data_IF_644832975221
#
_entry.id   IF_644832975221
#
_cell.length_a   1.000
_cell.length_b   1.000
_cell.length_c   1.000
_cell.angle_alpha   90.00
_cell.angle_beta   90.00
_cell.angle_gamma   90.00
#
_symmetry.space_group_name_H-M   'P 1'
#
loop_
_entity.id
_entity.type
_entity.pdbx_description
1 polymer ?
#
# COMPACT_ATOMS: atom_id res chain seq x y z
N UNK A 1 10.98 5.75 18.84
CA UNK A 1 12.04 6.39 19.71
C UNK A 1 13.19 6.69 18.56
N UNK A 2 13.39 8.44 18.13
CA UNK A 2 14.06 9.18 17.21
C UNK A 2 15.12 9.67 18.06
N UNK A 3 16.11 10.40 16.54
CA UNK A 3 16.80 10.79 17.66
C UNK A 3 17.47 11.92 16.70
N UNK A 4 17.80 13.57 16.65
CA UNK A 4 18.36 14.68 16.08
C UNK A 4 20.02 14.02 15.92
N UNK A 5 20.25 14.65 14.94
CA UNK A 5 21.76 15.18 14.60
C UNK A 5 22.45 15.90 16.33
N UNK A 6 23.50 14.77 16.36
CA UNK A 6 24.21 15.61 17.42
C UNK A 6 24.83 16.71 17.22
N UNK A 7 25.03 17.28 18.33
CA UNK A 7 25.87 18.97 17.97
C UNK A 7 27.30 18.71 17.50
N UNK A 8 27.90 19.40 17.02
CA UNK A 8 29.41 19.13 16.95
C UNK A 8 30.04 19.02 18.19
N UNK A 9 31.10 18.39 17.90
CA UNK A 9 32.17 17.74 19.12
C UNK A 9 33.03 19.27 19.34
N UNK A 10 32.87 19.80 20.86
CA UNK A 10 33.36 21.02 21.29
C UNK A 10 35.01 20.39 21.17
N UNK A 11 35.71 21.64 20.51
CA UNK A 11 36.68 21.64 20.29
C UNK A 11 38.23 20.67 21.30
N UNK A 12 38.59 20.10 21.19
CA UNK A 12 40.00 19.27 22.39
C UNK A 12 39.00 18.10 23.52
N UNK A 13 37.63 18.06 22.99
CA UNK A 13 37.11 16.33 23.46
C UNK A 13 37.90 15.08 23.06
N UNK A 14 38.24 14.57 23.84
CA UNK A 14 38.64 12.84 24.09
C UNK A 14 37.51 12.01 23.54
N UNK A 15 37.94 11.31 22.88
CA UNK A 15 36.66 9.95 22.16
C UNK A 15 36.28 10.28 21.23
N UNK A 16 35.53 9.05 21.00
CA UNK A 16 34.51 8.76 20.17
C UNK A 16 33.14 9.75 20.06
N UNK A 17 33.02 10.53 18.60
CA UNK A 17 31.79 11.50 18.62
C UNK A 17 30.80 10.71 18.77
N UNK A 18 29.57 11.38 19.62
CA UNK A 18 28.20 11.23 19.97
C UNK A 18 27.44 10.78 18.50
N UNK A 19 26.59 9.80 18.11
CA UNK A 19 26.28 9.56 17.00
C UNK A 19 24.54 10.28 16.75
N UNK A 20 24.05 9.76 17.78
CA UNK A 20 22.85 10.00 18.23
C UNK A 20 22.59 10.87 19.36
N UNK A 21 21.80 12.61 18.52
CA UNK A 21 21.48 13.41 19.73
C UNK A 21 20.67 13.08 21.01
N UNK A 22 19.82 14.31 20.83
CA UNK A 22 18.80 14.21 21.60
C UNK A 22 17.30 13.06 21.61
N UNK A 23 16.61 13.04 22.27
CA UNK A 23 16.00 11.49 21.99
C UNK A 23 14.34 12.58 21.46
N UNK A 24 14.07 11.99 20.60
CA UNK A 24 12.14 12.27 20.28
C UNK A 24 11.40 10.90 20.84
N UNK A 25 11.14 10.69 21.67
CA UNK A 25 10.10 10.10 21.97
C UNK A 25 8.53 10.22 21.75
N UNK A 26 7.83 9.29 20.82
CA UNK A 26 6.42 9.66 20.58
C UNK A 26 5.14 9.75 21.43
N UNK A 27 5.79 8.69 22.45
CA UNK A 27 5.19 8.84 23.57
C UNK A 27 5.37 9.70 24.65
N UNK A 28 6.01 10.12 25.12
CA UNK A 28 6.47 11.22 25.87
C UNK A 28 6.60 13.00 25.40
N UNK A 29 6.07 13.47 25.79
CA UNK A 29 5.72 15.05 24.74
C UNK A 29 6.66 15.73 25.53
N UNK A 30 7.47 15.60 26.66
CA UNK A 30 8.43 16.66 27.67
C UNK A 30 9.68 15.95 26.59
N UNK A 31 9.83 15.06 25.80
CA UNK A 31 10.91 14.84 24.61
C UNK A 31 10.52 15.42 23.33
N UNK A 32 9.47 16.63 23.32
CA UNK A 32 9.87 17.06 21.96
C UNK A 32 9.91 18.42 21.39
N UNK A 33 11.07 18.61 21.18
CA UNK A 33 11.28 20.34 20.35
C UNK A 33 10.08 21.02 19.90
N UNK A 34 9.89 22.37 19.60
CA UNK A 34 9.05 22.58 18.92
C UNK A 34 9.07 22.57 17.59
N UNK A 35 7.79 22.02 17.18
CA UNK A 35 7.85 21.33 15.72
C UNK A 35 8.14 22.15 14.50
N UNK A 36 9.07 22.02 13.77
CA UNK A 36 9.48 22.47 12.37
C UNK A 36 8.35 23.19 11.59
N UNK A 37 7.67 22.57 11.68
CA UNK A 37 6.03 22.80 10.47
C UNK A 37 5.11 22.06 11.53
N UNK A 38 3.83 22.79 11.05
CA UNK A 38 2.54 22.73 11.34
C UNK A 38 1.73 23.25 10.59
N UNK A 39 0.81 22.17 10.67
CA UNK A 39 -0.08 22.45 9.52
C UNK A 39 -1.56 21.92 10.28
N UNK A 40 -2.56 22.34 10.15
CA UNK A 40 -4.24 22.16 10.86
C UNK A 40 -5.07 22.31 9.34
N UNK A 41 -6.18 21.40 9.43
CA UNK A 41 -6.87 21.34 8.23
C UNK A 41 -7.94 20.66 8.93
N UNK A 42 -9.69 20.23 8.83
CA UNK A 42 -10.70 19.93 8.85
C UNK A 42 -10.88 19.16 8.16
N UNK A 43 -11.38 17.91 9.01
CA UNK A 43 -12.19 16.47 8.76
C UNK A 43 -14.06 16.62 9.21
N UNK A 44 -14.64 15.71 8.44
CA UNK A 44 -15.84 16.03 8.83
C UNK A 44 -16.25 14.83 9.51
N UNK A 45 -15.21 13.63 9.60
CA UNK A 45 -15.02 12.43 10.64
C UNK A 45 -14.13 12.48 11.41
N UNK A 46 -12.98 13.49 11.65
CA UNK A 46 -12.61 13.43 12.55
C UNK A 46 -12.22 14.56 13.53
N UNK A 47 -12.78 15.81 13.05
CA UNK A 47 -12.49 17.50 13.44
C UNK A 47 -11.48 18.12 12.93
N UNK A 48 -11.13 18.62 13.85
CA UNK A 48 -9.92 19.19 13.24
C UNK A 48 -8.68 18.18 13.42
N UNK A 49 -7.97 18.42 12.15
CA UNK A 49 -6.62 17.79 12.19
C UNK A 49 -5.39 18.70 12.81
N UNK A 50 -4.43 18.34 13.67
CA UNK A 50 -3.00 19.21 14.03
C UNK A 50 -2.18 17.77 13.37
N UNK A 51 -1.61 18.53 11.92
CA UNK A 51 -0.30 17.87 11.59
C UNK A 51 1.09 18.41 12.27
N UNK A 52 2.17 18.57 12.39
CA UNK A 52 3.52 18.50 13.39
C UNK A 52 4.55 17.72 12.29
N UNK A 53 5.27 18.00 12.76
CA UNK A 53 6.42 17.42 11.70
C UNK A 53 7.80 17.97 12.39
N UNK A 54 9.08 17.09 12.28
CA UNK A 54 10.40 17.05 13.13
C UNK A 54 11.42 16.61 11.91
N UNK A 55 12.11 17.64 11.16
CA UNK A 55 12.92 17.18 10.60
C UNK A 55 14.16 17.05 10.56
N UNK A 56 14.73 15.88 9.94
CA UNK A 56 16.17 15.70 10.14
C UNK A 56 16.17 14.02 11.16
N UNK A 57 14.86 14.11 11.68
CA UNK A 57 15.15 12.87 12.46
C UNK A 57 15.34 11.51 11.99
N UNK A 58 16.20 11.13 13.45
CA UNK A 58 16.38 8.99 12.34
C UNK A 58 16.06 8.18 13.65
N UNK A 59 16.11 6.54 13.85
CA UNK A 59 15.66 6.01 14.22
C UNK A 59 16.92 5.13 14.53
N UNK A 60 17.04 5.05 15.56
CA UNK A 60 18.35 3.83 15.98
C UNK A 60 18.25 2.35 15.02
N UNK A 61 18.94 2.45 13.91
CA UNK A 61 18.66 1.20 13.32
C UNK A 61 19.75 0.23 14.02
N UNK A 62 19.66 -1.48 14.00
CA UNK A 62 20.18 -2.04 15.00
C UNK A 62 20.83 -3.14 13.98
N UNK A 63 21.73 -4.02 14.70
CA UNK A 63 22.63 -5.34 13.46
C UNK A 63 22.47 -6.67 13.70
N UNK A 64 21.10 -6.64 14.44
CA UNK A 64 20.24 -8.05 14.54
C UNK A 64 20.88 -8.98 13.43
N UNK A 65 21.41 -10.54 13.63
CA UNK A 65 21.75 -11.33 12.46
C UNK A 65 20.44 -11.38 11.76
N UNK A 66 20.34 -11.21 10.18
CA UNK A 66 19.23 -11.74 9.61
C UNK A 66 18.72 -10.26 9.45
N UNK A 67 19.19 -9.06 10.00
CA UNK A 67 18.37 -7.62 9.51
C UNK A 67 19.37 -7.24 8.46
N UNK A 68 18.49 -6.33 7.46
CA UNK A 68 19.40 -5.52 6.16
C UNK A 68 20.81 -5.02 6.51
N UNK A 69 21.58 -5.17 7.47
CA UNK A 69 22.55 -4.25 8.65
C UNK A 69 22.86 -5.01 9.19
N UNK A 70 22.88 -5.86 8.99
CA UNK A 70 23.69 -7.04 10.08
C UNK A 70 25.44 -7.22 9.93
N UNK A 71 25.67 -7.26 8.19
CA UNK A 71 26.76 -7.06 7.78
C UNK A 71 27.68 -5.73 8.12
N UNK A 72 27.23 -4.95 8.07
CA UNK A 72 27.98 -3.23 8.37
C UNK A 72 28.60 -3.15 9.81
N UNK A 73 29.78 -2.39 9.64
CA UNK A 73 30.32 -2.28 10.74
C UNK A 73 29.51 -1.28 11.95
N UNK A 74 28.84 -0.40 10.92
CA UNK A 74 27.71 0.44 11.41
C UNK A 74 26.49 0.92 10.56
N UNK A 75 25.59 0.30 11.22
CA UNK A 75 24.20 0.95 9.89
C UNK A 75 23.60 2.40 9.83
N UNK A 76 23.93 2.89 8.54
CA UNK A 76 23.70 3.85 8.01
C UNK A 76 22.58 5.11 8.71
N UNK A 77 23.03 6.59 9.12
CA UNK A 77 22.07 7.19 9.55
C UNK A 77 20.58 7.18 8.66
N UNK A 78 19.46 6.80 8.29
CA UNK A 78 18.56 8.01 7.64
C UNK A 78 17.61 8.49 8.47
N UNK A 79 18.07 9.72 7.91
CA UNK A 79 17.46 11.00 8.44
C UNK A 79 15.69 10.78 7.35
N UNK A 80 15.08 11.48 8.58
CA UNK A 80 13.65 12.21 8.02
C UNK A 80 12.84 12.51 8.26
N UNK A 81 11.48 12.82 8.47
CA UNK A 81 10.61 13.57 9.06
C UNK A 81 9.67 12.69 9.79
N UNK A 82 9.87 13.07 11.30
CA UNK A 82 8.63 12.60 12.27
C UNK A 82 7.92 13.33 12.02
N UNK A 83 6.22 12.74 11.78
CA UNK A 83 5.02 13.24 11.89
C UNK A 83 3.74 13.24 12.60
N UNK A 84 3.45 13.85 13.42
CA UNK A 84 1.92 13.62 14.17
C UNK A 84 0.92 13.80 13.69
N UNK A 85 -0.22 13.44 13.48
CA UNK A 85 -1.10 13.70 13.19
C UNK A 85 -2.58 13.28 14.54
N UNK A 86 -2.36 14.89 15.22
CA UNK A 86 -3.56 14.68 16.12
C UNK A 86 -4.88 15.04 15.24
N UNK A 87 -6.52 14.65 16.45
CA UNK A 87 -7.13 14.51 15.61
C UNK A 87 -8.39 14.79 16.89
N UNK A 88 -9.34 15.33 16.81
CA UNK A 88 -10.46 15.95 17.83
C UNK A 88 -11.34 14.61 18.62
N UNK A 89 -11.79 13.75 17.36
CA UNK A 89 -12.27 12.77 17.67
C UNK A 89 -12.05 11.20 16.94
N UNK A 90 -12.33 10.73 17.20
CA UNK A 90 -12.65 9.09 16.62
C UNK A 90 -13.75 8.75 15.91
N UNK A 91 -14.10 8.14 14.36
CA UNK A 91 -15.32 7.85 14.52
C UNK A 91 -16.23 6.88 15.39
N UNK A 92 -17.28 6.23 16.11
CA UNK A 92 -17.82 5.65 17.20
C UNK A 92 -17.26 4.10 16.81
N UNK A 93 -16.95 4.20 18.37
CA UNK A 93 -16.79 2.49 19.30
C UNK A 93 -14.72 2.00 19.03
N UNK A 94 -14.22 3.01 19.13
CA UNK A 94 -12.81 2.87 19.00
C UNK A 94 -12.74 3.88 20.72
N UNK A 95 -12.63 2.13 21.68
CA UNK A 95 -11.89 2.63 23.06
C UNK A 95 -10.37 3.13 23.16
N UNK A 96 -9.95 3.73 22.44
CA UNK A 96 -9.22 4.20 22.08
C UNK A 96 -8.45 5.56 22.77
N UNK A 97 -7.95 6.10 24.11
CA UNK A 97 -7.80 7.28 24.08
C UNK A 97 -6.31 7.92 23.46
N UNK A 98 -5.94 6.84 22.44
CA UNK A 98 -4.85 7.75 21.42
C UNK A 98 -5.41 8.42 20.59
N UNK A 99 -5.27 9.58 20.29
CA UNK A 99 -5.50 10.48 19.20
C UNK A 99 -4.88 10.80 18.14
N UNK A 100 -3.60 10.19 18.41
CA UNK A 100 -2.08 10.54 17.91
C UNK A 100 -2.07 9.32 16.70
N UNK A 101 -1.71 9.74 15.40
CA UNK A 101 -1.11 9.07 14.34
C UNK A 101 0.24 9.21 14.40
N UNK A 102 1.12 8.65 14.41
CA UNK A 102 2.77 8.82 14.13
C UNK A 102 3.28 7.88 12.90
N UNK A 103 3.90 9.61 12.24
CA UNK A 103 4.61 8.73 10.88
C UNK A 103 6.18 9.22 10.77
N UNK A 104 6.69 7.86 10.22
CA UNK A 104 8.04 8.47 9.70
C UNK A 104 8.20 8.47 8.22
N UNK A 105 8.72 9.79 7.19
CA UNK A 105 8.53 9.54 5.84
C UNK A 105 10.29 10.38 5.66
N UNK A 106 10.78 9.19 4.77
CA UNK A 106 11.86 9.88 3.82
C UNK A 106 11.74 10.81 2.60
N UNK A 107 11.96 10.90 1.74
CA UNK A 107 11.89 11.67 0.51
C UNK A 107 13.09 12.69 0.13
N UNK A 108 13.80 12.27 -1.11
CA UNK A 108 14.18 13.23 -1.79
C UNK A 108 14.20 14.66 -1.58
N UNK A 109 12.82 15.25 -1.31
CA UNK A 109 12.57 16.63 -1.49
C UNK A 109 12.11 16.91 -0.08
N UNK A 110 11.82 18.35 0.26
CA UNK A 110 10.65 18.28 1.34
C UNK A 110 9.58 17.16 1.55
N UNK A 111 9.38 16.42 2.48
CA UNK A 111 8.27 15.99 2.50
C UNK A 111 6.64 17.07 2.79
N UNK A 112 5.86 16.62 2.11
CA UNK A 112 4.29 17.14 1.86
C UNK A 112 3.56 16.56 3.42
N UNK A 113 3.49 17.44 4.48
CA UNK A 113 3.01 16.34 5.68
C UNK A 113 1.84 16.22 5.62
N UNK A 114 0.57 17.12 4.99
CA UNK A 114 -0.85 17.00 4.91
C UNK A 114 -1.07 16.12 3.76
N UNK A 115 -0.32 15.90 2.53
CA UNK A 115 -0.42 14.70 1.51
C UNK A 115 -0.04 13.45 2.12
N UNK A 116 0.98 13.36 3.38
CA UNK A 116 1.33 12.10 3.81
C UNK A 116 0.66 11.74 4.65
N UNK A 117 0.15 13.27 5.44
CA UNK A 117 -1.25 12.28 6.48
C UNK A 117 -2.46 11.79 5.62
N UNK A 118 -2.52 12.60 4.95
CA UNK A 118 -4.10 12.21 3.65
C UNK A 118 -3.76 10.73 3.18
N UNK A 119 -2.43 10.47 2.88
CA UNK A 119 -2.28 9.28 1.93
C UNK A 119 -2.08 8.03 3.29
N UNK A 120 -1.68 8.53 4.80
CA UNK A 120 -1.89 7.25 5.87
C UNK A 120 -2.97 6.74 5.71
N UNK A 121 -3.95 7.95 5.67
CA UNK A 121 -5.68 7.53 6.04
C UNK A 121 -6.29 6.85 5.17
N UNK A 122 -5.62 6.62 3.66
CA UNK A 122 -5.78 6.09 2.84
C UNK A 122 -5.00 4.19 2.62
N UNK A 123 -4.47 4.37 3.45
CA UNK A 123 -3.49 3.17 3.48
C UNK A 123 -4.17 1.78 3.23
N UNK A 124 -5.41 1.86 3.84
CA UNK A 124 -6.12 0.40 4.70
C UNK A 124 -7.20 0.26 3.04
N UNK A 125 -7.16 1.31 2.17
CA UNK A 125 -8.19 0.65 1.00
C UNK A 125 -7.17 -0.10 -0.07
N UNK A 126 -6.04 -0.33 0.27
CA UNK A 126 -5.58 -1.22 -0.20
C UNK A 126 -5.85 -2.68 0.16
N UNK A 127 -5.93 -2.66 1.19
CA UNK A 127 -6.46 -4.20 1.49
C UNK A 127 -8.01 -4.46 1.37
N UNK A 128 -8.94 -3.14 0.97
CA UNK A 128 -10.05 -3.61 0.16
C UNK A 128 -10.18 -3.76 -1.03
N UNK A 129 -8.74 -3.43 -1.81
CA UNK A 129 -8.34 -3.62 -3.19
C UNK A 129 -8.15 -4.78 -3.64
N UNK A 130 -7.13 -5.86 -2.44
CA UNK A 130 -6.20 -6.52 -2.58
C UNK A 130 -7.76 -8.00 -1.88
N UNK A 131 -8.29 -7.55 -1.11
CA UNK A 131 -10.09 -8.80 -0.86
C UNK A 131 -10.90 -9.01 -2.17
N UNK A 132 -11.31 -7.51 -2.63
CA UNK A 132 -11.52 -7.53 -3.45
C UNK A 132 -10.97 -8.00 -4.89
N UNK A 133 -10.05 -7.75 -5.68
CA UNK A 133 -9.50 -8.87 -6.48
C UNK A 133 -8.97 -10.32 -5.86
N UNK A 134 -8.89 -10.77 -5.34
CA UNK A 134 -8.52 -11.82 -4.72
C UNK A 134 -10.21 -12.97 -4.87
N UNK A 135 -10.92 -12.43 -4.29
CA UNK A 135 -12.68 -12.96 -3.80
C UNK A 135 -13.52 -13.10 -4.72
N UNK A 136 -13.28 -11.68 -5.98
CA UNK A 136 -14.20 -11.13 -6.46
C UNK A 136 -14.01 -11.74 -8.02
N UNK A 137 -12.29 -10.93 -8.68
CA UNK A 137 -11.73 -11.40 -9.81
C UNK A 137 -10.81 -12.43 -9.70
N UNK A 138 -10.59 -13.31 -8.66
CA UNK A 138 -10.15 -14.67 -8.84
C UNK A 138 -8.53 -14.47 -9.20
N UNK A 139 -7.93 -13.37 -8.20
CA UNK A 139 -6.56 -13.22 -8.16
C UNK A 139 -5.66 -14.90 -7.98
N UNK A 140 -6.10 -15.79 -6.75
CA UNK A 140 -5.78 -16.79 -6.25
C UNK A 140 -6.51 -17.90 -6.83
N UNK A 141 -7.34 -17.86 -7.99
CA UNK A 141 -8.20 -18.78 -8.46
C UNK A 141 -7.76 -19.83 -9.36
N UNK A 142 -6.75 -19.10 -10.10
CA UNK A 142 -5.63 -20.51 -10.95
C UNK A 142 -4.68 -21.21 -11.21
N UNK A 143 -4.44 -22.32 -10.88
CA UNK A 143 -3.67 -23.00 -10.79
C UNK A 143 -2.45 -22.86 -11.95
N UNK A 144 -2.08 -22.04 -12.21
CA UNK A 144 -0.89 -21.64 -12.74
C UNK A 144 0.30 -22.16 -12.18
N UNK A 145 1.30 -22.83 -13.36
CA UNK A 145 2.13 -23.76 -13.11
C UNK A 145 3.77 -22.96 -13.29
N UNK A 146 3.72 -22.15 -14.28
CA UNK A 146 4.89 -21.39 -14.11
C UNK A 146 5.15 -19.87 -13.44
N UNK A 147 6.32 -19.47 -13.16
CA UNK A 147 6.39 -17.89 -12.76
C UNK A 147 5.60 -16.63 -13.51
N UNK A 148 5.94 -16.71 -14.76
CA UNK A 148 5.76 -15.90 -16.26
C UNK A 148 3.98 -16.00 -16.15
N UNK A 149 3.67 -17.47 -16.23
CA UNK A 149 2.06 -17.56 -15.89
C UNK A 149 1.59 -16.83 -15.04
N UNK A 150 2.08 -16.78 -13.86
CA UNK A 150 1.11 -15.88 -12.81
C UNK A 150 1.31 -14.53 -12.99
N UNK A 151 2.41 -14.07 -13.19
CA UNK A 151 3.42 -12.55 -14.05
C UNK A 151 1.84 -11.96 -14.79
N UNK A 152 1.42 -12.92 -15.54
CA UNK A 152 0.44 -12.40 -16.93
C UNK A 152 -0.65 -12.12 -16.24
N UNK A 153 -0.83 -13.31 -15.46
CA UNK A 153 -2.27 -13.72 -14.51
C UNK A 153 -2.44 -12.43 -13.60
N UNK A 154 -1.38 -11.90 -13.44
CA UNK A 154 -1.78 -10.68 -12.24
C UNK A 154 -2.01 -9.38 -12.90
N UNK A 155 -1.27 -9.17 -14.13
CA UNK A 155 -1.51 -8.06 -15.17
C UNK A 155 -2.69 -8.10 -15.27
N UNK A 156 -3.32 -9.47 -16.03
CA UNK A 156 -4.81 -9.61 -16.46
C UNK A 156 -5.73 -9.12 -15.03
N UNK A 157 -5.58 -9.11 -14.08
CA UNK A 157 -6.28 -8.83 -12.58
C UNK A 157 -6.24 -7.25 -12.54
N UNK A 158 -5.24 -7.05 -12.78
CA UNK A 158 -4.93 -5.43 -12.49
C UNK A 158 -5.27 -4.47 -13.82
N UNK A 159 -5.34 -5.41 -15.10
CA UNK A 159 -6.18 -4.52 -15.94
C UNK A 159 -7.62 -4.57 -15.97
N UNK A 160 -8.39 -5.66 -15.57
CA UNK A 160 -9.34 -5.96 -15.75
C UNK A 160 -9.76 -5.23 -14.07
N UNK A 161 -9.41 -5.06 -13.13
CA UNK A 161 -9.24 -3.86 -11.70
C UNK A 161 -9.13 -2.40 -12.57
N UNK A 162 -8.51 -2.09 -13.37
CA UNK A 162 -8.32 -0.51 -13.97
C UNK A 162 -9.39 -0.16 -14.74
N UNK A 163 -9.76 -1.53 -15.95
CA UNK A 163 -11.42 -1.41 -16.47
C UNK A 163 -12.47 -0.99 -15.79
N UNK A 164 -12.64 -2.08 -14.88
CA UNK A 164 -13.24 -1.56 -13.52
C UNK A 164 -13.83 -0.15 -13.10
N UNK A 165 -12.54 0.42 -12.70
CA UNK A 165 -12.24 1.58 -12.30
C UNK A 165 -12.65 2.74 -13.49
N UNK A 166 -12.54 2.22 -14.30
CA UNK A 166 -12.24 3.77 -15.35
C UNK A 166 -14.14 3.80 -16.59
N UNK A 167 -14.28 2.70 -16.11
CA UNK A 167 -16.10 2.05 -16.44
C UNK A 167 -16.92 2.56 -15.49
N UNK A 168 -16.76 2.83 -14.50
CA UNK A 168 -17.40 3.57 -13.61
C UNK A 168 -18.29 4.54 -13.68
N UNK A 169 -18.16 5.73 -14.08
CA UNK A 169 -18.79 6.91 -14.53
C UNK A 169 -19.83 6.28 -15.47
N UNK A 170 -19.87 5.63 -16.35
CA UNK A 170 -20.90 4.98 -17.26
C UNK A 170 -21.44 4.02 -16.60
N UNK A 171 -21.29 3.43 -15.75
CA UNK A 171 -22.03 2.27 -14.90
C UNK A 171 -23.16 2.73 -14.53
N UNK A 172 -24.79 2.05 -14.31
CA UNK A 172 -26.05 2.25 -13.89
C UNK A 172 -25.52 1.22 -12.58
N UNK A 173 -26.37 1.67 -11.36
CA UNK A 173 -26.03 1.07 -9.88
C UNK A 173 -27.29 -0.09 -9.83
N UNK A 174 -26.82 -1.02 -10.92
CA UNK A 174 -27.53 -2.89 -10.68
C UNK A 174 -27.64 -3.56 -9.16
N UNK A 175 -28.21 -2.65 -8.21
CA UNK A 175 -28.40 -2.94 -6.48
C UNK A 175 -29.14 -4.21 -6.32
N UNK A 176 -28.99 -4.58 -5.65
CA UNK A 176 -29.88 -5.85 -4.89
C UNK A 176 -30.46 -5.19 -3.91
N UNK A 177 -31.75 -5.54 -3.83
CA UNK A 177 -32.82 -5.04 -2.80
C UNK A 177 -32.90 -4.56 -1.50
N UNK A 178 -32.00 -4.61 -0.60
CA UNK A 178 -31.09 -4.54 0.53
C UNK A 178 -30.26 -3.45 0.46
N UNK A 179 -29.51 -3.35 -0.23
CA UNK A 179 -28.56 -2.35 -1.27
C UNK A 179 -29.12 -0.99 -1.15
N UNK A 180 -28.31 0.04 -0.44
CA UNK A 180 -28.17 1.32 -0.68
C UNK A 180 -28.57 1.97 -1.70
N UNK A 181 -28.76 2.68 -2.70
CA UNK A 181 -28.37 3.33 -3.68
C UNK A 181 -26.92 4.20 -4.01
N UNK A 182 -26.46 4.52 -5.01
CA UNK A 182 -25.18 5.20 -4.53
C UNK A 182 -25.41 6.01 -6.14
N UNK A 183 -24.47 7.19 -6.09
CA UNK A 183 -24.53 7.83 -7.29
C UNK A 183 -23.49 7.14 -8.24
N UNK A 184 -23.48 7.61 -9.41
CA UNK A 184 -22.42 7.28 -10.19
C UNK A 184 -21.16 7.06 -9.71
N UNK A 185 -20.77 8.49 -9.43
CA UNK A 185 -19.35 8.41 -9.17
C UNK A 185 -19.03 8.19 -7.71
N UNK A 186 -19.74 7.01 -7.38
CA UNK A 186 -19.70 6.71 -5.87
C UNK A 186 -19.66 4.97 -6.06
N UNK A 187 -20.30 4.31 -7.21
CA UNK A 187 -20.10 3.18 -7.82
C UNK A 187 -18.76 2.27 -6.97
N UNK A 188 -18.89 1.30 -6.15
CA UNK A 188 -17.80 0.53 -6.12
C UNK A 188 -16.83 -0.55 -7.12
N UNK A 189 -16.02 -1.16 -7.15
CA UNK A 189 -15.64 -1.75 -8.09
C UNK A 189 -16.84 -3.01 -8.43
N UNK A 190 -17.35 -3.19 -7.53
CA UNK A 190 -18.35 -4.50 -7.03
C UNK A 190 -19.30 -4.22 -7.84
N UNK A 191 -20.13 -3.09 -7.69
CA UNK A 191 -21.14 -2.85 -8.31
C UNK A 191 -21.08 -2.50 -9.56
N UNK A 192 -19.87 -1.68 -10.30
CA UNK A 192 -19.62 -1.78 -11.68
C UNK A 192 -19.86 -2.39 -12.85
N UNK A 193 -18.64 -4.11 -11.59
CA UNK A 193 -18.81 -5.14 -12.36
C UNK A 193 -20.15 -5.94 -12.73
N UNK A 194 -21.35 -5.56 -12.14
CA UNK A 194 -22.49 -5.95 -12.01
C UNK A 194 -23.09 -5.03 -13.45
N UNK A 195 -22.95 -4.30 -13.66
CA UNK A 195 -23.38 -3.17 -14.28
C UNK A 195 -22.12 -3.87 -16.20
N UNK A 196 -21.20 -4.18 -15.57
CA UNK A 196 -20.14 -4.21 -16.98
C UNK A 196 -20.73 -4.98 -17.88
N UNK A 197 -21.63 -6.02 -18.21
CA UNK A 197 -22.00 -6.66 -18.88
C UNK A 197 -23.30 -6.17 -19.92
N UNK A 198 -23.63 -4.76 -19.52
CA UNK A 198 -24.36 -4.01 -20.31
C UNK A 198 -23.70 -2.74 -20.86
N UNK A 199 -22.39 -2.49 -20.15
CA UNK A 199 -21.50 -1.66 -20.91
C UNK A 199 -20.52 -2.45 -21.74
N UNK A 200 -20.33 -3.79 -21.98
CA UNK A 200 -19.46 -4.48 -22.84
C UNK A 200 -19.71 -4.30 -24.10
N UNK A 201 -20.91 -4.76 -24.84
CA UNK A 201 -20.88 -4.00 -26.27
C UNK A 201 -21.42 -2.90 -26.92
N UNK A 202 -21.16 -1.87 -25.66
CA UNK A 202 -20.98 -0.26 -26.05
C UNK A 202 -19.81 0.09 -26.09
N UNK A 203 -18.72 -0.72 -25.97
CA UNK A 203 -17.09 -0.64 -25.64
C UNK A 203 -16.46 -1.21 -26.83
N UNK A 204 -15.64 -0.24 -27.67
CA UNK A 204 -14.57 -0.71 -28.41
C UNK A 204 -13.97 -1.99 -28.04
N UNK A 205 -13.83 -2.81 -28.85
CA UNK A 205 -13.13 -5.13 -28.29
C UNK A 205 -12.07 -4.71 -29.09
N UNK A 206 -10.49 -4.67 -29.11
CA UNK A 206 -9.58 -4.83 -29.29
C UNK A 206 -9.20 -6.39 -29.47
N UNK A 207 -9.71 -7.02 -29.14
CA UNK A 207 -9.80 -8.48 -29.17
C UNK A 207 -9.59 -8.79 -30.46
N UNK A 208 -9.46 -9.56 -31.25
CA UNK A 208 -9.25 -10.30 -32.49
C UNK A 208 -10.77 -11.70 -32.15
N UNK A 209 -11.09 -11.66 -33.42
CA UNK A 209 -12.22 -12.70 -33.32
C UNK A 209 -12.01 -13.97 -32.64
N UNK A 210 -13.15 -14.75 -31.64
CA UNK A 210 -12.54 -15.56 -31.17
C UNK A 210 -12.06 -17.02 -32.23
N UNK A 211 -11.37 -18.01 -31.72
CA UNK A 211 -10.97 -19.26 -32.80
C UNK A 211 -11.98 -19.69 -33.10
N UNK A 212 -12.16 -20.60 -34.32
CA UNK A 212 -12.86 -21.23 -35.19
C UNK A 212 -13.56 -22.44 -33.73
N UNK A 213 -14.89 -22.09 -33.53
CA UNK A 213 -15.28 -23.24 -32.51
C UNK A 213 -15.43 -24.93 -32.94
N UNK A 214 -15.10 -25.06 -34.57
CA UNK A 214 -15.23 -25.89 -35.17
C UNK A 214 -13.87 -26.49 -34.45
N UNK A 215 -13.97 -27.79 -34.12
CA UNK A 215 -12.52 -28.72 -33.77
C UNK A 215 -11.91 -28.76 -34.62
N UNK A 216 -10.63 -28.96 -34.48
CA UNK A 216 -9.51 -28.40 -35.56
C UNK A 216 -9.44 -30.65 -35.70
N UNK A 217 -9.25 -31.05 -36.87
CA UNK A 217 -8.38 -32.51 -37.14
C UNK A 217 -8.44 -33.40 -35.78
N UNK A 218 -8.03 -32.56 -34.53
CA UNK A 218 -7.46 -33.06 -33.79
C UNK A 218 -6.22 -34.52 -33.53
N UNK A 219 -5.81 -34.96 -32.76
CA UNK A 219 -4.34 -35.16 -32.63
C UNK A 219 -3.85 -36.25 -33.43
N UNK A 220 -3.38 -36.43 -34.63
CA UNK A 220 -2.49 -37.76 -34.97
C UNK A 220 -2.77 -38.94 -34.12
N UNK A 221 -3.34 -40.14 -34.97
CA UNK A 221 -3.62 -41.33 -34.53
C UNK A 221 -1.87 -41.83 -33.72
N UNK A 222 -1.28 -42.22 -32.88
CA UNK A 222 -0.25 -42.73 -32.49
C UNK A 222 0.27 -41.52 -31.24
N UNK A 223 -0.10 -40.62 -31.70
CA UNK A 223 0.74 -39.33 -30.91
C UNK A 223 0.45 -39.61 -28.84
N UNK A 224 1.51 -39.98 -28.37
CA UNK A 224 1.44 -40.04 -26.97
C UNK A 224 2.20 -38.57 -26.34
N UNK A 225 1.81 -37.94 -25.59
CA UNK A 225 2.66 -37.21 -24.41
C UNK A 225 2.84 -37.86 -23.34
N UNK A 226 4.61 -37.10 -23.08
CA UNK A 226 5.11 -37.13 -21.83
C UNK A 226 4.65 -36.87 -20.91
N UNK A 227 4.79 -37.94 -19.80
CA UNK A 227 4.65 -37.12 -18.55
C UNK A 227 4.71 -36.16 -18.44
N UNK A 228 3.80 -34.61 -17.46
CA UNK A 228 4.67 -33.09 -17.64
C UNK A 228 5.52 -33.26 -16.73
N UNK A 229 6.52 -32.32 -17.17
CA UNK A 229 7.99 -31.93 -16.62
C UNK A 229 7.65 -31.48 -14.66
N UNK A 230 8.19 -32.32 -14.04
CA UNK A 230 7.87 -31.75 -12.38
C UNK A 230 9.26 -31.07 -11.82
N UNK A 231 9.08 -29.91 -11.58
CA UNK A 231 10.06 -28.95 -10.80
C UNK A 231 10.31 -29.30 -9.75
N UNK A 232 11.57 -29.23 -9.35
CA UNK A 232 11.85 -29.66 -7.64
C UNK A 232 11.16 -28.62 -6.60
N UNK A 233 11.26 -28.97 -5.17
CA UNK A 233 9.99 -28.18 -4.94
C UNK A 233 11.20 -26.45 -4.21
N UNK A 234 11.19 -25.10 -4.13
CA UNK A 234 11.78 -24.83 -3.59
C UNK A 234 11.92 -24.55 -2.10
N UNK A 235 12.87 -25.21 -1.40
CA UNK A 235 12.96 -25.27 0.01
C UNK A 235 13.77 -23.77 0.50
N UNK A 236 12.89 -23.30 1.49
CA UNK A 236 13.58 -21.64 2.02
C UNK A 236 14.74 -22.65 2.61
N UNK A 237 15.88 -22.17 2.52
CA UNK A 237 17.27 -22.50 4.00
C UNK A 237 16.67 -21.93 5.22
N UNK A 238 16.68 -22.77 5.98
CA UNK A 238 16.07 -22.30 7.63
C UNK A 238 17.29 -21.06 8.08
#
# INVERSE_FOLDING_TARGET
MFYNNPPAPEPHTKGRPRRHGTRHECANPDTWPEPDRTHTTHDNRYGTITINAWDGLHPKLGRKKGSRWADFDQPPIIAGTVISVSVDHLPKNVASNNKTLWLWATSPHQVDIDLAARAYLRRFDIEHTFRFIKNTLGWTTPSVCTREQADRWTQMIAADYTQLRLAKPLAEDHRLPWEKPQPPNKLTPARTRRDFRRLRPALINPARPPKSQTPGPGRPKGTRTGPRPRHPPIKRAA
#
